data_IF_078427874644
#
_entry.id   IF_078427874644
#
_cell.length_a   1.000
_cell.length_b   1.000
_cell.length_c   1.000
_cell.angle_alpha   90.00
_cell.angle_beta   90.00
_cell.angle_gamma   90.00
#
_symmetry.space_group_name_H-M   'P 1'
#
loop_
_entity.id
_entity.type
_entity.pdbx_description
1 polymer ?
#
# COMPACT_ATOMS: atom_id res chain seq x y z
N UNK A 1 4.19 -4.31 10.01
CA UNK A 1 6.05 -4.78 10.15
C UNK A 1 5.84 -6.04 9.36
N UNK A 2 5.28 -6.85 10.24
CA UNK A 2 5.96 -8.30 9.54
C UNK A 2 5.30 -8.39 8.38
N UNK A 3 3.94 -8.51 8.48
CA UNK A 3 3.47 -8.77 7.16
C UNK A 3 3.63 -7.95 6.18
N UNK A 4 4.13 -6.61 6.07
CA UNK A 4 4.44 -5.39 4.87
C UNK A 4 5.19 -6.02 4.55
N UNK A 5 6.57 -6.93 5.06
CA UNK A 5 8.07 -7.22 4.42
C UNK A 5 7.32 -8.41 3.80
N UNK A 6 6.56 -9.47 4.07
CA UNK A 6 6.04 -10.16 3.09
C UNK A 6 5.34 -9.86 2.23
N UNK A 7 4.90 -8.57 2.16
CA UNK A 7 3.91 -8.29 1.35
C UNK A 7 5.14 -7.49 0.12
N UNK A 8 5.81 -6.74 0.25
CA UNK A 8 6.61 -6.61 -0.23
C UNK A 8 8.00 -7.83 -1.17
N UNK A 9 8.50 -8.78 -0.98
CA UNK A 9 8.99 -10.00 -0.98
C UNK A 9 8.14 -11.27 -1.55
N UNK A 10 6.92 -11.29 -1.49
CA UNK A 10 6.10 -12.04 -2.38
C UNK A 10 6.52 -12.45 -3.79
N UNK A 11 6.97 -11.77 -4.43
CA UNK A 11 7.10 -12.20 -5.73
C UNK A 11 8.56 -13.02 -5.72
N UNK A 12 9.69 -13.04 -4.67
CA UNK A 12 10.51 -13.33 -5.06
C UNK A 12 11.14 -14.46 -4.22
N UNK A 13 9.80 -14.42 -3.03
CA UNK A 13 10.34 -16.12 -2.53
C UNK A 13 8.60 -16.53 -2.07
N UNK A 14 8.19 -17.73 -2.40
CA UNK A 14 6.95 -18.18 -1.91
C UNK A 14 6.49 -17.66 -0.56
N UNK A 15 5.24 -17.33 -0.60
CA UNK A 15 4.34 -17.04 1.02
C UNK A 15 4.70 -17.30 1.93
N UNK A 16 4.36 -18.98 1.87
CA UNK A 16 4.40 -19.95 2.72
C UNK A 16 5.98 -20.11 3.57
N UNK A 17 7.00 -19.52 2.55
CA UNK A 17 8.33 -19.68 3.42
C UNK A 17 8.60 -18.34 4.00
N UNK A 18 8.03 -16.85 3.42
CA UNK A 18 8.07 -15.47 4.05
C UNK A 18 7.18 -15.83 5.09
N UNK A 19 6.33 -16.85 5.22
CA UNK A 19 5.17 -16.76 6.90
C UNK A 19 6.52 -17.52 8.14
N UNK A 20 7.13 -18.70 7.44
CA UNK A 20 7.77 -19.40 8.33
C UNK A 20 9.42 -18.28 8.61
N UNK A 21 9.98 -17.99 8.03
CA UNK A 21 10.99 -16.83 8.06
C UNK A 21 10.14 -15.74 8.94
N UNK A 22 9.22 -15.24 8.99
CA UNK A 22 8.66 -14.36 9.61
C UNK A 22 8.33 -14.40 10.90
N UNK A 23 8.19 -15.82 11.24
CA UNK A 23 7.26 -16.48 12.06
C UNK A 23 6.10 -15.90 12.44
N UNK A 24 4.99 -16.17 11.22
CA UNK A 24 3.74 -15.64 11.40
C UNK A 24 3.03 -16.71 10.74
N UNK A 25 1.71 -16.92 10.90
CA UNK A 25 0.82 -18.04 10.32
C UNK A 25 0.25 -17.33 8.47
N UNK A 26 0.26 -18.02 8.07
CA UNK A 26 -0.31 -17.82 6.35
C UNK A 26 -1.61 -17.43 6.81
N UNK A 27 -2.34 -17.92 7.63
CA UNK A 27 -3.85 -16.73 8.30
C UNK A 27 -4.21 -16.06 8.19
N UNK A 28 -2.79 -15.40 9.31
CA UNK A 28 -2.26 -14.03 9.02
C UNK A 28 -2.48 -12.99 8.35
N UNK A 29 -1.60 -13.82 7.61
CA UNK A 29 -1.12 -12.48 6.09
C UNK A 29 -2.26 -12.87 5.15
N UNK A 30 -3.12 -13.60 4.72
CA UNK A 30 -4.47 -13.73 4.34
C UNK A 30 -5.26 -12.64 5.20
N UNK A 31 -5.44 -12.52 6.07
CA UNK A 31 -6.40 -11.82 6.89
C UNK A 31 -5.74 -10.05 6.65
N UNK A 32 -4.44 -10.18 6.49
CA UNK A 32 -3.98 -8.78 6.38
C UNK A 32 -3.93 -8.34 5.03
N UNK A 33 -4.29 -8.77 4.18
CA UNK A 33 -4.06 -8.98 2.68
C UNK A 33 -6.08 -8.51 2.15
N UNK A 34 -7.00 -9.12 3.29
CA UNK A 34 -8.19 -8.76 2.73
C UNK A 34 -8.51 -8.24 4.09
N UNK A 35 -7.94 -7.20 4.79
CA UNK A 35 -8.13 -6.17 5.26
C UNK A 35 -8.66 -4.90 4.31
N UNK A 36 -10.10 -4.79 4.45
CA UNK A 36 -10.74 -3.41 3.71
C UNK A 36 -9.70 -1.96 3.76
N UNK A 37 -9.45 -1.18 3.40
CA UNK A 37 -8.71 0.22 3.77
C UNK A 37 -9.55 0.76 5.00
N UNK A 38 -8.97 1.24 5.71
CA UNK A 38 -9.64 2.15 6.44
C UNK A 38 -10.69 3.11 5.87
N UNK A 39 -11.75 3.34 6.49
CA UNK A 39 -12.40 4.87 6.00
C UNK A 39 -11.82 5.92 6.04
N UNK A 40 -11.13 6.28 7.09
CA UNK A 40 -9.63 7.50 6.88
C UNK A 40 -9.01 7.12 6.02
N UNK A 41 -8.60 6.33 5.33
CA UNK A 41 -7.45 6.11 4.02
C UNK A 41 -8.25 6.12 3.07
N UNK A 42 -9.55 5.51 2.94
CA UNK A 42 -10.04 5.96 1.54
C UNK A 42 -10.92 7.04 1.40
N UNK A 43 -10.91 8.41 2.84
CA UNK A 43 -11.04 9.50 2.47
C UNK A 43 -9.99 9.92 1.93
N UNK A 44 -8.74 10.04 2.20
CA UNK A 44 -6.93 10.37 1.95
C UNK A 44 -6.84 10.19 0.53
N UNK A 45 -7.67 8.79 -0.35
CA UNK A 45 -7.50 8.15 -1.70
C UNK A 45 -8.34 9.26 -2.79
N UNK A 46 -9.70 9.71 -1.95
CA UNK A 46 -10.54 10.36 -3.00
C UNK A 46 -9.81 11.81 -2.70
N UNK A 47 -9.14 12.28 -1.91
CA UNK A 47 -7.90 13.68 -1.63
C UNK A 47 -7.32 13.51 -2.55
N UNK A 48 -6.30 12.89 -2.73
CA UNK A 48 -5.38 12.25 -3.46
C UNK A 48 -5.65 12.24 -4.91
N UNK A 49 -6.42 11.79 -5.15
CA UNK A 49 -7.21 11.63 -6.59
C UNK A 49 -7.15 12.83 -6.98
N UNK A 50 -8.36 13.45 -6.66
CA UNK A 50 -8.51 15.18 -7.02
C UNK A 50 -7.10 16.16 -6.90
N UNK A 51 -6.25 15.89 -5.97
CA UNK A 51 -4.85 16.84 -5.61
C UNK A 51 -4.56 16.46 -7.30
N UNK A 52 -4.21 15.42 -7.48
CA UNK A 52 -3.45 14.65 -9.14
C UNK A 52 -4.12 15.24 -10.04
N UNK A 53 -5.61 15.33 -9.95
CA UNK A 53 -6.53 15.93 -11.05
C UNK A 53 -6.06 17.26 -11.52
N UNK A 54 -6.11 18.17 -10.02
CA UNK A 54 -6.15 19.37 -10.35
C UNK A 54 -4.46 20.08 -10.92
N UNK A 55 -4.02 19.38 -10.18
CA UNK A 55 -2.28 19.05 -10.86
C UNK A 55 -2.08 18.83 -12.02
N UNK A 56 -2.91 17.60 -12.90
CA UNK A 56 -2.48 17.68 -14.33
C UNK A 56 -3.27 18.62 -15.08
N UNK A 57 -4.62 19.48 -14.52
CA UNK A 57 -5.26 20.30 -14.93
C UNK A 57 -4.35 21.41 -14.82
N UNK A 58 -3.27 21.98 -14.02
CA UNK A 58 -2.66 23.33 -14.08
C UNK A 58 -1.42 22.94 -14.66
N UNK A 59 -0.98 22.42 -15.19
CA UNK A 59 0.26 22.11 -16.14
C UNK A 59 1.59 21.29 -14.76
N UNK A 60 1.62 21.35 -14.07
CA UNK A 60 2.09 20.78 -13.03
C UNK A 60 3.22 22.02 -12.22
N UNK A 61 2.73 23.82 -12.30
CA UNK A 61 3.59 24.52 -12.19
C UNK A 61 3.61 24.93 -10.94
N UNK A 62 3.14 24.31 -9.67
CA UNK A 62 3.52 24.54 -8.10
C UNK A 62 4.65 23.84 -7.41
N UNK A 63 5.52 22.89 -8.01
CA UNK A 63 6.28 22.19 -7.68
C UNK A 63 7.94 22.12 -8.35
N UNK A 64 7.96 23.01 -9.79
CA UNK A 64 8.47 23.13 -10.36
C UNK A 64 9.66 24.40 -9.86
N UNK A 65 9.48 25.22 -8.85
CA UNK A 65 10.10 26.14 -8.36
C UNK A 65 10.67 25.35 -7.17
N UNK A 66 11.27 25.16 -6.88
CA UNK A 66 12.12 24.94 -5.56
C UNK A 66 13.84 24.21 -5.82
#
# INVERSE_FOLDING_TARGET
MRFAFIAKNKDMLPINRLCQIMDVSPCGYRAFCSRPLSTSQRKDLVVLAHIREQFALSLGIYISRS
#
